data_IF_678371342899
#
_entry.id   IF_678371342899
#
_cell.length_a   1.000
_cell.length_b   1.000
_cell.length_c   1.000
_cell.angle_alpha   90.00
_cell.angle_beta   90.00
_cell.angle_gamma   90.00
#
_symmetry.space_group_name_H-M   'P 1'
#
loop_
_entity.id
_entity.type
_entity.pdbx_description
1 polymer ?
#
# COMPACT_ATOMS: atom_id res chain seq x y z
N UNK A 1 -23.47 23.30 -11.97
CA UNK A 1 -24.59 22.54 -10.82
C UNK A 1 -23.61 21.40 -10.09
N UNK A 2 -22.56 21.40 -10.36
CA UNK A 2 -21.62 20.56 -9.46
C UNK A 2 -22.01 18.60 -9.61
N UNK A 3 -23.05 18.85 -10.37
CA UNK A 3 -23.62 17.33 -11.27
C UNK A 3 -22.17 16.61 -12.24
N UNK A 4 -21.95 15.47 -12.29
CA UNK A 4 -20.95 14.76 -12.94
C UNK A 4 -21.78 13.67 -13.98
N UNK A 5 -21.23 13.54 -15.05
CA UNK A 5 -22.07 12.56 -16.04
C UNK A 5 -21.02 11.28 -15.86
N UNK A 6 -21.25 10.11 -16.05
CA UNK A 6 -20.42 8.54 -15.86
C UNK A 6 -21.52 7.64 -16.65
N UNK A 7 -20.97 6.96 -16.81
CA UNK A 7 -21.43 6.08 -17.44
C UNK A 7 -21.29 4.71 -16.48
N UNK A 8 -21.93 3.67 -16.52
CA UNK A 8 -22.16 2.42 -15.00
C UNK A 8 -21.48 1.54 -15.91
N UNK A 9 -20.57 1.39 -16.23
CA UNK A 9 -19.64 0.13 -16.94
C UNK A 9 -20.20 -1.46 -16.28
N UNK A 10 -20.74 -1.33 -14.80
CA UNK A 10 -21.53 -2.44 -14.84
C UNK A 10 -23.01 -3.18 -15.36
N UNK A 11 -23.15 -2.35 -15.99
CA UNK A 11 -24.42 -2.42 -17.15
C UNK A 11 -24.12 -1.53 -18.89
N UNK A 12 -23.51 -2.65 -19.61
CA UNK A 12 -23.39 -1.93 -20.73
C UNK A 12 -24.27 -0.97 -21.37
N UNK A 13 -25.73 -0.97 -21.42
CA UNK A 13 -26.67 -0.63 -22.22
C UNK A 13 -26.84 0.71 -21.65
N UNK A 14 -26.42 0.99 -20.64
CA UNK A 14 -26.88 2.52 -19.65
C UNK A 14 -26.39 3.39 -20.53
N UNK A 15 -27.75 4.49 -20.82
CA UNK A 15 -27.08 5.73 -20.96
C UNK A 15 -25.96 6.57 -20.48
N UNK A 16 -25.47 7.53 -20.41
CA UNK A 16 -24.99 8.13 -19.53
C UNK A 16 -25.46 9.12 -18.84
N UNK A 17 -25.27 8.97 -17.25
CA UNK A 17 -26.20 9.61 -16.22
C UNK A 17 -25.73 10.97 -15.67
N UNK A 18 -26.33 11.96 -15.42
CA UNK A 18 -25.83 13.33 -14.91
C UNK A 18 -26.38 13.19 -13.39
N UNK A 19 -25.59 12.61 -12.27
CA UNK A 19 -25.75 12.67 -10.95
C UNK A 19 -24.80 13.44 -10.28
N UNK A 20 -25.32 13.98 -8.92
CA UNK A 20 -24.82 14.63 -7.98
C UNK A 20 -23.44 13.46 -7.49
N UNK A 21 -22.17 14.17 -7.40
CA UNK A 21 -20.84 13.43 -7.17
C UNK A 21 -21.42 12.65 -6.16
N UNK A 22 -21.81 12.69 -4.94
CA UNK A 22 -22.14 11.52 -3.81
C UNK A 22 -22.82 10.57 -4.43
N UNK A 23 -23.21 10.38 -5.27
CA UNK A 23 -23.96 8.76 -6.13
C UNK A 23 -22.68 8.30 -6.55
N UNK A 24 -22.12 9.04 -7.42
CA UNK A 24 -21.32 8.32 -8.25
C UNK A 24 -19.99 6.81 -7.63
N UNK A 25 -19.94 7.79 -6.27
CA UNK A 25 -19.12 6.50 -5.95
C UNK A 25 -17.77 6.09 -6.60
N UNK A 26 -17.17 5.06 -6.28
CA UNK A 26 -16.10 4.63 -7.17
C UNK A 26 -15.56 4.72 -8.62
N UNK A 27 -17.07 5.21 -8.97
CA UNK A 27 -16.64 5.28 -10.61
C UNK A 27 -15.55 6.80 -11.02
N UNK A 28 -16.12 7.75 -9.80
CA UNK A 28 -15.03 9.19 -9.64
C UNK A 28 -13.88 8.60 -9.13
N UNK A 29 -13.58 7.55 -8.55
CA UNK A 29 -12.24 7.51 -7.47
C UNK A 29 -11.09 6.70 -8.79
N UNK A 30 -11.78 5.76 -9.38
CA UNK A 30 -11.33 4.98 -10.35
C UNK A 30 -10.88 5.99 -11.62
N UNK A 31 -11.59 6.96 -12.17
CA UNK A 31 -11.19 8.12 -13.02
C UNK A 31 -10.04 9.08 -12.26
N UNK A 32 -10.29 9.24 -10.69
CA UNK A 32 -8.58 9.78 -10.27
C UNK A 32 -8.40 9.41 -10.24
N UNK A 33 -7.86 8.03 -9.98
CA UNK A 33 -6.59 7.30 -9.78
C UNK A 33 -6.36 6.86 -11.09
N UNK A 34 -6.89 6.93 -12.31
CA UNK A 34 -6.63 6.62 -13.94
C UNK A 34 -5.63 8.00 -14.07
N UNK A 35 -6.39 8.96 -13.79
CA UNK A 35 -5.70 10.39 -14.21
C UNK A 35 -4.43 10.73 -13.18
N UNK A 36 -3.92 10.15 -11.90
CA UNK A 36 -2.90 10.28 -11.17
C UNK A 36 -2.07 9.57 -11.77
N UNK A 37 -2.63 8.03 -12.15
CA UNK A 37 -1.51 7.20 -12.88
C UNK A 37 -0.69 7.61 -14.06
N UNK A 38 -1.63 8.58 -14.71
CA UNK A 38 -1.13 9.32 -16.10
C UNK A 38 0.16 9.96 -15.56
N UNK A 39 -0.26 11.19 -14.49
CA UNK A 39 0.34 11.99 -13.98
C UNK A 39 1.77 10.96 -13.08
N UNK A 40 1.87 10.36 -12.26
CA UNK A 40 2.85 9.16 -12.04
C UNK A 40 3.48 8.72 -13.19
N UNK A 41 3.14 8.41 -14.01
CA UNK A 41 4.09 7.79 -14.85
C UNK A 41 4.59 8.93 -15.70
N UNK A 42 4.65 9.95 -16.24
CA UNK A 42 4.95 11.01 -16.60
C UNK A 42 6.21 11.99 -15.82
N UNK A 43 5.51 11.75 -14.19
CA UNK A 43 6.92 12.23 -13.52
C UNK A 43 8.01 11.10 -13.22
N UNK A 44 7.66 9.84 -13.38
CA UNK A 44 8.62 8.71 -13.43
C UNK A 44 9.75 8.77 -14.62
N UNK A 45 8.62 9.04 -16.05
CA UNK A 45 9.30 10.05 -17.26
C UNK A 45 10.50 11.18 -17.05
N UNK A 46 9.94 11.99 -16.20
CA UNK A 46 10.56 13.32 -16.16
C UNK A 46 11.72 13.49 -15.36
N UNK A 47 11.82 12.50 -13.76
CA UNK A 47 12.38 11.58 -13.08
C UNK A 47 13.71 11.09 -14.02
N UNK A 48 13.58 9.76 -14.92
CA UNK A 48 14.64 9.16 -15.73
C UNK A 48 15.24 10.01 -17.16
N UNK A 49 14.25 11.41 -17.30
CA UNK A 49 14.78 11.75 -18.80
C UNK A 49 15.46 13.12 -18.79
N UNK A 50 15.00 14.06 -17.39
CA UNK A 50 14.88 15.29 -16.83
C UNK A 50 13.75 16.46 -18.14
N UNK A 51 13.34 15.71 -18.95
CA UNK A 51 12.19 16.79 -20.05
C UNK A 51 11.29 17.21 -18.88
N UNK A 52 11.31 18.78 -19.29
CA UNK A 52 10.23 18.99 -17.97
C UNK A 52 9.02 19.63 -18.65
N UNK A 53 8.51 18.77 -20.09
CA UNK A 53 7.05 18.71 -20.46
C UNK A 53 6.50 17.88 -19.90
N UNK A 54 7.11 16.60 -19.27
CA UNK A 54 6.76 15.68 -18.41
C UNK A 54 6.57 15.97 -16.86
N UNK A 55 7.20 16.90 -16.11
CA UNK A 55 6.82 17.54 -14.89
C UNK A 55 5.96 18.34 -14.72
N UNK A 56 5.81 19.08 -15.69
CA UNK A 56 4.57 20.39 -16.14
C UNK A 56 3.05 19.73 -15.90
N UNK A 57 3.14 18.21 -16.76
CA UNK A 57 2.01 18.09 -16.63
C UNK A 57 1.73 17.13 -15.33
N UNK A 58 2.79 16.83 -15.28
CA UNK A 58 2.80 15.82 -13.68
C UNK A 58 2.24 16.54 -12.47
N UNK A 59 2.95 17.72 -12.50
CA UNK A 59 2.81 19.16 -11.02
C UNK A 59 1.22 19.84 -11.51
N UNK A 60 0.67 19.71 -12.76
CA UNK A 60 -0.54 20.49 -12.53
C UNK A 60 -1.81 19.44 -12.09
N UNK A 61 -1.05 18.30 -12.56
CA UNK A 61 -2.20 17.43 -12.33
C UNK A 61 -2.07 17.17 -10.33
N UNK A 62 -0.89 17.23 -10.29
CA UNK A 62 -0.64 16.84 -8.69
C UNK A 62 -1.38 17.91 -8.06
N UNK A 63 -0.70 19.21 -8.20
CA UNK A 63 -1.10 20.71 -7.17
C UNK A 63 -2.74 20.69 -7.49
N UNK A 64 -3.10 20.47 -8.46
CA UNK A 64 -4.84 20.63 -8.76
C UNK A 64 -5.22 19.45 -7.58
N UNK A 65 -5.10 18.49 -7.33
CA UNK A 65 -5.26 17.19 -6.55
C UNK A 65 -5.38 17.45 -5.37
N UNK A 66 -4.01 17.71 -5.08
CA UNK A 66 -3.51 18.01 -3.42
C UNK A 66 -4.30 19.04 -3.03
N UNK A 67 -4.28 20.11 -3.71
CA UNK A 67 -4.93 21.61 -3.42
C UNK A 67 -6.34 21.61 -3.05
N UNK A 68 -6.97 20.63 -4.32
CA UNK A 68 -8.17 20.38 -3.61
C UNK A 68 -9.13 19.06 -2.05
N UNK A 69 -7.82 18.25 -1.98
CA UNK A 69 -8.20 17.77 -0.75
C UNK A 69 -7.41 18.41 0.53
N UNK A 70 -6.59 19.42 0.30
CA UNK A 70 -6.01 20.08 1.56
C UNK A 70 -7.13 21.08 2.03
N UNK A 71 -8.14 21.58 0.88
CA UNK A 71 -8.90 22.90 1.60
C UNK A 71 -10.61 22.17 1.66
N UNK A 72 -10.30 20.73 1.32
CA UNK A 72 -12.23 20.00 1.26
C UNK A 72 -11.87 19.38 2.81
N UNK A 73 -13.38 19.71 2.94
CA UNK A 73 -13.83 18.76 4.32
C UNK A 73 -14.05 17.41 3.96
N UNK A 74 -13.49 16.47 4.09
CA UNK A 74 -13.66 14.88 4.32
C UNK A 74 -15.36 14.66 4.72
N UNK A 75 -16.10 14.62 4.66
CA UNK A 75 -17.91 14.17 5.02
C UNK A 75 -17.35 12.89 5.39
N UNK A 76 -17.20 12.08 6.64
CA UNK A 76 -17.19 10.93 7.58
C UNK A 76 -18.78 10.79 7.84
N UNK A 77 -19.26 9.84 7.10
CA UNK A 77 -20.48 9.09 7.52
C UNK A 77 -19.98 7.76 8.22
N UNK A 78 -19.86 8.17 9.58
CA UNK A 78 -19.82 6.65 10.26
C UNK A 78 -21.03 5.63 10.49
N UNK A 79 -22.24 6.40 9.78
CA UNK A 79 -23.36 5.40 10.16
C UNK A 79 -23.61 4.29 9.06
N UNK A 80 -23.18 4.49 8.00
CA UNK A 80 -23.62 3.74 6.49
C UNK A 80 -22.17 2.99 6.57
N UNK A 81 -21.34 2.78 7.48
CA UNK A 81 -20.60 2.06 8.04
C UNK A 81 -18.92 2.14 6.98
N UNK A 82 -18.01 1.24 7.15
CA UNK A 82 -16.40 1.49 6.37
C UNK A 82 -16.50 1.16 4.74
N UNK A 83 -17.40 0.95 4.56
CA UNK A 83 -17.91 0.97 3.02
C UNK A 83 -18.42 1.83 2.04
N UNK A 84 -18.77 3.14 2.78
CA UNK A 84 -19.45 4.35 2.06
C UNK A 84 -18.57 4.97 1.04
N UNK A 85 -18.38 4.76 -0.18
CA UNK A 85 -17.89 5.00 -1.08
C UNK A 85 -18.32 7.20 -1.32
N UNK A 86 -17.04 7.73 -0.82
CA UNK A 86 -17.54 9.28 -1.04
C UNK A 86 -16.82 9.34 -2.00
N UNK A 87 -17.30 10.79 -2.57
CA UNK A 87 -16.75 10.75 -3.78
C UNK A 87 -15.00 11.62 -3.88
N UNK A 88 -14.52 11.47 -5.01
CA UNK A 88 -13.23 12.07 -4.18
C UNK A 88 -12.57 11.55 -3.10
N UNK A 89 -11.29 11.74 -2.75
CA UNK A 89 -10.39 11.30 -1.99
C UNK A 89 -10.88 11.05 -0.75
N UNK A 90 -10.36 10.30 0.04
CA UNK A 90 -10.74 9.90 0.95
C UNK A 90 -12.35 9.31 1.13
N UNK A 91 -13.13 8.38 0.50
CA UNK A 91 -13.69 7.79 0.80
C UNK A 91 -13.23 7.35 2.20
N UNK A 92 -13.98 7.16 3.45
CA UNK A 92 -13.40 6.40 4.58
C UNK A 92 -13.42 4.79 4.31
N UNK A 93 -13.34 4.25 2.89
CA UNK A 93 -13.00 3.31 2.46
C UNK A 93 -11.31 2.82 2.87
N UNK A 94 -11.41 2.53 3.86
CA UNK A 94 -9.53 2.33 4.25
C UNK A 94 -9.00 1.38 3.21
N UNK A 95 -9.83 0.38 2.30
CA UNK A 95 -9.38 -0.72 1.45
C UNK A 95 -9.40 0.31 -0.03
N UNK A 96 -10.54 1.42 -0.50
CA UNK A 96 -9.57 1.82 -1.52
C UNK A 96 -9.13 3.10 -1.38
N UNK A 97 -8.09 3.89 -0.92
CA UNK A 97 -7.31 5.14 -1.02
C UNK A 97 -6.44 4.74 -1.59
N UNK A 98 -6.56 4.23 -2.62
CA UNK A 98 -5.29 3.77 -3.83
C UNK A 98 -4.77 4.88 -4.20
N UNK A 99 -5.92 5.75 -4.43
CA UNK A 99 -5.45 7.60 -4.93
C UNK A 99 -3.94 7.93 -3.95
N UNK A 100 -3.94 7.58 -2.67
CA UNK A 100 -3.26 7.94 -1.85
C UNK A 100 -1.29 6.61 -2.20
N UNK A 101 -1.66 5.75 -2.83
CA UNK A 101 -0.79 4.96 -3.48
C UNK A 101 -0.06 5.46 -4.77
N UNK A 102 -0.86 5.80 -5.43
CA UNK A 102 -0.59 6.54 -6.60
C UNK A 102 0.34 8.27 -6.14
N UNK A 103 -0.42 9.08 -5.40
CA UNK A 103 0.52 10.07 -5.46
C UNK A 103 1.37 10.32 -4.52
N UNK A 104 1.72 9.49 -4.06
CA UNK A 104 2.94 9.33 -3.04
C UNK A 104 3.64 8.90 -4.02
N UNK A 105 4.36 7.92 -4.39
CA UNK A 105 5.66 8.06 -5.73
C UNK A 105 5.63 9.41 -6.57
N UNK A 106 4.05 9.92 -7.26
CA UNK A 106 4.13 11.12 -7.85
C UNK A 106 4.59 12.12 -7.41
N UNK A 107 4.69 12.19 -5.39
CA UNK A 107 5.04 13.34 -5.37
C UNK A 107 6.66 13.15 -5.46
N UNK A 108 7.27 12.18 -4.60
CA UNK A 108 8.47 11.59 -4.80
C UNK A 108 9.41 12.25 -5.87
N UNK A 109 8.98 11.21 -7.24
CA UNK A 109 9.52 11.81 -8.08
C UNK A 109 9.31 13.26 -8.59
N UNK A 110 8.42 13.81 -8.56
CA UNK A 110 8.48 15.44 -8.61
C UNK A 110 9.03 16.17 -7.54
N UNK A 111 9.19 15.42 -6.55
CA UNK A 111 9.42 16.90 -4.77
C UNK A 111 10.52 17.76 -5.45
N UNK A 112 11.78 17.50 -6.44
CA UNK A 112 12.62 18.64 -6.12
C UNK A 112 11.75 19.97 -7.65
N UNK A 113 11.27 19.43 -8.49
CA UNK A 113 10.84 20.29 -8.95
C UNK A 113 9.97 21.21 -8.57
N UNK A 114 8.85 19.89 -7.42
CA UNK A 114 7.89 21.29 -6.91
C UNK A 114 8.23 22.03 -5.93
N UNK A 115 9.14 21.45 -5.32
CA UNK A 115 9.97 22.74 -4.32
C UNK A 115 10.77 23.87 -5.07
N UNK A 116 10.95 23.46 -6.26
CA UNK A 116 11.63 24.70 -7.02
C UNK A 116 11.01 25.58 -7.65
N UNK A 117 9.39 25.19 -8.06
CA UNK A 117 8.42 25.79 -8.69
C UNK A 117 7.47 26.30 -8.53
N UNK A 118 7.14 25.45 -6.93
CA UNK A 118 5.27 25.75 -6.53
C UNK A 118 6.27 25.97 -4.70
N UNK A 119 7.19 26.32 -4.98
CA UNK A 119 7.51 26.54 -3.00
C UNK A 119 6.35 26.86 -1.77
N UNK A 120 5.39 27.57 -2.36
CA UNK A 120 4.63 28.14 -1.28
C UNK A 120 3.39 27.30 -1.66
N UNK A 121 3.35 25.65 -2.20
CA UNK A 121 2.66 24.98 -2.22
C UNK A 121 3.17 23.93 -1.38
N UNK A 122 4.44 23.88 -0.69
CA UNK A 122 4.84 22.82 -0.06
C UNK A 122 3.90 22.36 1.06
N UNK A 123 3.86 22.87 1.82
CA UNK A 123 2.77 22.93 3.34
C UNK A 123 1.83 22.20 3.14
N UNK A 124 1.10 22.74 1.55
CA UNK A 124 -0.57 22.79 1.30
C UNK A 124 -0.40 20.99 0.85
N UNK A 125 0.60 20.57 0.13
CA UNK A 125 0.97 19.19 -0.12
C UNK A 125 0.95 18.49 1.10
N UNK A 126 2.07 18.92 1.80
CA UNK A 126 2.21 18.16 3.25
C UNK A 126 1.12 17.99 3.78
N UNK A 127 0.50 18.89 4.51
CA UNK A 127 -1.00 19.33 4.91
C UNK A 127 -2.01 18.50 4.41
N UNK A 128 -2.18 17.83 2.90
CA UNK A 128 -2.93 17.06 2.67
C UNK A 128 -2.69 15.79 2.86
N UNK A 129 -1.21 15.32 2.38
CA UNK A 129 -0.75 13.88 3.03
C UNK A 129 -0.87 13.15 4.46
N UNK A 130 -0.69 14.58 5.38
CA UNK A 130 -1.15 14.52 6.98
C UNK A 130 -2.71 14.50 6.80
N UNK A 131 -3.59 14.98 6.75
CA UNK A 131 -4.88 15.26 6.62
C UNK A 131 -5.11 13.17 6.28
N UNK A 132 -4.71 13.10 5.41
CA UNK A 132 -4.98 11.51 5.08
C UNK A 132 -4.61 10.57 6.11
N UNK A 133 -3.59 10.67 6.24
CA UNK A 133 -2.79 9.99 7.37
C UNK A 133 -3.73 10.03 9.14
N UNK A 134 -4.53 11.46 9.37
CA UNK A 134 -4.46 11.52 10.41
C UNK A 134 -6.05 11.07 10.57
N UNK A 135 -6.51 11.38 8.99
CA UNK A 135 -8.16 10.95 9.11
C UNK A 135 -8.12 9.22 9.19
N UNK A 136 -6.88 8.58 8.82
CA UNK A 136 -7.32 6.86 8.78
C UNK A 136 -6.94 6.42 10.38
N UNK A 137 -5.68 7.04 10.95
CA UNK A 137 -5.85 6.96 12.07
C UNK A 137 -7.06 7.33 13.03
N UNK A 138 -7.91 8.11 13.00
CA UNK A 138 -8.99 8.45 13.53
C UNK A 138 -10.30 7.82 13.19
N UNK A 139 -9.88 7.27 12.33
CA UNK A 139 -11.52 6.50 11.93
C UNK A 139 -11.32 5.12 11.48
N UNK A 140 -9.91 4.67 10.89
CA UNK A 140 -9.93 3.12 10.36
C UNK A 140 -10.56 2.33 11.30
N UNK A 141 -10.40 1.26 11.13
CA UNK A 141 -10.96 -0.45 11.66
C UNK A 141 -9.48 -0.87 12.08
N UNK A 142 -9.71 -1.39 13.14
CA UNK A 142 -8.76 -1.82 13.65
C UNK A 142 -8.96 -3.48 13.83
N UNK A 143 -8.06 -4.45 14.12
CA UNK A 143 -8.40 -5.84 14.82
C UNK A 143 -8.34 -6.77 13.50
N UNK A 144 -8.18 -6.16 12.42
CA UNK A 144 -8.04 -7.61 11.24
C UNK A 144 -7.22 -6.70 9.52
N UNK A 145 -7.29 -7.70 8.58
CA UNK A 145 -6.44 -7.38 7.58
C UNK A 145 -6.92 -6.09 7.55
N UNK A 146 -7.75 -4.89 7.19
CA UNK A 146 -7.82 -3.80 7.09
C UNK A 146 -7.05 -2.72 7.62
N UNK A 147 -6.81 -3.23 9.05
CA UNK A 147 -6.07 -2.13 9.74
C UNK A 147 -4.29 -2.19 9.31
N UNK A 148 -3.84 -3.31 8.24
CA UNK A 148 -2.67 -3.37 7.69
C UNK A 148 -2.68 -2.61 6.39
N UNK A 149 -3.83 -2.43 5.48
CA UNK A 149 -4.01 -1.88 4.33
C UNK A 149 -3.84 -0.15 5.13
N UNK A 150 -4.49 -0.11 6.08
CA UNK A 150 -4.58 1.83 6.63
C UNK A 150 -2.94 2.01 7.28
N UNK A 151 -2.52 0.55 7.98
CA UNK A 151 -1.19 0.66 7.76
C UNK A 151 -0.37 1.35 6.95
N UNK A 152 -0.43 0.76 5.80
CA UNK A 152 0.21 0.86 4.53
C UNK A 152 0.14 2.46 4.17
N UNK A 153 -1.19 3.14 4.07
CA UNK A 153 -1.30 4.40 3.82
C UNK A 153 -0.51 5.03 4.62
N UNK A 154 -0.70 4.98 5.79
CA UNK A 154 0.40 5.78 6.93
C UNK A 154 2.15 5.75 6.47
N UNK A 155 2.43 4.69 6.35
CA UNK A 155 3.84 4.32 6.10
C UNK A 155 4.51 4.90 4.84
N UNK A 156 2.95 5.20 3.93
CA UNK A 156 3.30 5.97 2.65
C UNK A 156 3.94 7.00 3.08
N UNK A 157 2.38 7.90 3.71
CA UNK A 157 2.41 9.12 4.25
C UNK A 157 4.09 9.23 5.05
N UNK A 158 4.11 9.08 5.59
CA UNK A 158 5.47 8.96 6.25
C UNK A 158 6.62 9.40 5.73
N UNK A 159 6.74 8.21 4.31
CA UNK A 159 7.50 7.59 3.80
C UNK A 159 7.95 9.50 2.70
N UNK A 160 7.22 10.37 2.36
CA UNK A 160 7.45 11.55 1.61
C UNK A 160 7.54 12.30 1.99
N UNK A 161 7.51 12.49 3.92
CA UNK A 161 7.08 13.60 4.52
C UNK A 161 8.35 14.07 4.77
N UNK A 162 8.98 15.46 5.45
CA UNK A 162 10.07 15.77 6.31
C UNK A 162 10.30 15.23 7.43
N UNK A 163 11.53 15.22 7.82
CA UNK A 163 11.81 14.86 9.81
C UNK A 163 10.53 15.74 10.22
N UNK A 164 10.53 15.35 11.30
CA UNK A 164 8.87 16.09 12.53
C UNK A 164 9.61 17.46 12.98
N UNK A 165 10.57 17.84 13.04
CA UNK A 165 11.53 19.22 13.37
C UNK A 165 11.07 20.09 11.77
N UNK A 166 10.50 19.36 10.45
CA UNK A 166 10.14 20.38 9.83
C UNK A 166 8.75 21.00 9.73
N UNK A 167 7.93 20.63 10.73
CA UNK A 167 6.74 21.03 10.73
C UNK A 167 6.37 21.68 12.21
N UNK A 168 5.80 22.09 12.24
CA UNK A 168 5.07 23.30 13.56
C UNK A 168 4.46 22.35 14.30
N UNK A 169 3.73 21.52 14.17
CA UNK A 169 3.20 20.60 14.85
C UNK A 169 4.29 19.17 15.21
N UNK A 170 4.96 19.09 14.49
CA UNK A 170 5.81 17.79 14.93
C UNK A 170 5.60 16.65 14.47
N UNK A 171 4.82 16.62 13.24
CA UNK A 171 4.08 15.15 12.98
C UNK A 171 4.46 15.46 11.37
N UNK A 172 6.17 14.81 11.30
CA UNK A 172 6.63 14.32 9.84
C UNK A 172 7.07 13.00 9.92
N UNK A 173 7.93 12.29 9.33
CA UNK A 173 8.36 11.10 8.65
C UNK A 173 8.55 10.68 10.12
N UNK A 174 9.19 11.04 11.03
CA UNK A 174 8.92 9.45 12.54
C UNK A 174 7.91 10.22 12.87
N UNK A 175 7.29 10.65 12.93
CA UNK A 175 5.87 11.00 13.67
C UNK A 175 4.65 9.56 12.86
N UNK A 176 4.61 9.65 11.99
CA UNK A 176 3.93 8.20 11.01
C UNK A 176 4.26 7.10 10.98
N UNK A 177 5.97 7.18 10.99
CA UNK A 177 6.30 5.91 10.82
C UNK A 177 6.42 4.76 12.44
N UNK A 178 6.50 6.16 13.57
CA UNK A 178 6.65 5.48 15.57
C UNK A 178 4.78 4.99 15.02
N UNK A 179 3.84 5.59 14.42
CA UNK A 179 2.73 5.40 14.66
C UNK A 179 2.48 4.08 14.00
N UNK A 180 3.05 3.89 12.86
CA UNK A 180 2.60 2.39 11.87
C UNK A 180 3.22 1.22 13.00
N UNK A 181 4.64 1.43 13.63
CA UNK A 181 5.40 0.89 14.36
C UNK A 181 4.91 0.42 15.61
N UNK A 182 4.92 1.49 16.31
CA UNK A 182 4.34 1.55 18.43
C UNK A 182 3.68 1.89 18.59
N UNK A 183 2.66 3.04 17.76
CA UNK A 183 1.28 3.47 18.55
C UNK A 183 0.08 3.29 17.82
N UNK A 184 -0.71 3.19 18.95
CA UNK A 184 -2.08 2.37 18.40
C UNK A 184 -3.35 3.89 19.13
N UNK A 185 -3.89 3.70 18.17
CA UNK A 185 -5.59 4.57 18.84
C UNK A 185 -6.95 3.27 18.82
N UNK A 186 -8.04 4.14 19.37
CA UNK A 186 -9.21 2.59 18.70
C UNK A 186 -9.29 2.09 17.63
N UNK A 187 -8.61 2.86 16.31
CA UNK A 187 -9.19 2.79 15.23
C UNK A 187 -8.32 2.25 14.22
N UNK A 188 -6.99 2.63 14.42
CA UNK A 188 -5.62 1.95 14.10
C UNK A 188 -4.86 1.69 15.08
N UNK A 189 -4.36 0.53 14.91
CA UNK A 189 -3.49 -0.28 15.96
C UNK A 189 -2.40 -0.25 15.01
N UNK A 190 -1.14 -0.15 15.89
CA UNK A 190 0.77 -0.84 15.25
C UNK A 190 0.26 -1.51 14.96
N UNK A 191 1.19 -2.17 14.19
CA UNK A 191 1.87 -3.57 13.15
C UNK A 191 1.83 -4.67 14.42
N UNK A 192 3.03 -3.89 15.59
CA UNK A 192 3.22 -4.54 16.80
C UNK A 192 2.34 -5.43 17.60
N UNK A 193 0.91 -4.02 17.71
CA UNK A 193 -0.10 -4.23 18.85
C UNK A 193 -1.07 -5.73 17.54
N UNK A 194 -1.26 -5.47 16.45
CA UNK A 194 -2.29 -6.08 15.27
C UNK A 194 -0.81 -8.06 15.53
N UNK A 195 -0.22 -7.74 15.11
CA UNK A 195 0.64 -8.83 15.12
C UNK A 195 0.33 -9.69 16.71
N UNK A 196 0.77 -9.20 17.55
CA UNK A 196 0.68 -9.72 19.17
C UNK A 196 -0.79 -10.17 19.47
N UNK A 197 -1.57 -9.55 18.74
CA UNK A 197 -3.50 -10.15 18.71
C UNK A 197 -3.92 -11.15 17.64
N UNK A 198 -3.06 -11.27 16.30
CA UNK A 198 -3.46 -11.98 15.81
C UNK A 198 -2.91 -13.09 15.24
N UNK A 199 -1.53 -13.36 15.86
CA UNK A 199 -0.32 -14.37 15.31
C UNK A 199 -0.65 -15.14 16.56
N UNK A 200 -0.87 -16.53 16.72
CA UNK A 200 -0.10 -17.43 17.62
C UNK A 200 1.24 -17.85 17.47
N UNK A 201 1.86 -17.00 18.80
CA UNK A 201 3.41 -16.66 18.96
C UNK A 201 4.39 -18.37 18.73
N UNK A 202 3.51 -19.40 19.08
CA UNK A 202 4.30 -20.95 18.83
C UNK A 202 4.23 -21.12 17.37
N UNK A 203 3.20 -20.82 16.93
CA UNK A 203 2.82 -21.86 15.47
C UNK A 203 3.03 -20.68 14.39
N UNK A 204 2.61 -19.40 14.57
CA UNK A 204 2.68 -17.87 13.88
C UNK A 204 1.64 -18.32 12.65
N UNK A 205 0.39 -18.86 13.02
CA UNK A 205 -0.97 -18.93 12.36
C UNK A 205 -2.09 -17.76 12.91
N UNK A 206 -2.03 -17.53 11.95
CA UNK A 206 -3.30 -16.10 11.86
C UNK A 206 -4.52 -16.56 12.48
N UNK A 207 -5.16 -15.57 13.07
CA UNK A 207 -6.66 -15.89 13.52
C UNK A 207 -7.99 -16.03 12.17
N UNK A 208 -7.40 -15.81 11.66
CA UNK A 208 -8.55 -16.15 10.20
C UNK A 208 -8.21 -17.63 9.21
N UNK A 209 -9.21 -17.59 8.61
CA UNK A 209 -9.36 -18.49 7.48
C UNK A 209 -7.73 -18.74 6.49
N UNK A 210 -7.26 -19.68 5.80
CA UNK A 210 -6.19 -20.06 4.97
C UNK A 210 -5.84 -18.86 4.32
N UNK A 211 -6.80 -18.34 3.27
CA UNK A 211 -6.98 -17.48 2.45
C UNK A 211 -6.29 -15.96 3.41
N UNK A 212 -6.73 -15.67 4.05
CA UNK A 212 -6.84 -14.20 4.92
C UNK A 212 -5.35 -14.15 5.42
N UNK A 213 -5.49 -15.01 5.72
CA UNK A 213 -3.67 -15.67 6.61
C UNK A 213 -2.54 -15.25 5.94
N UNK A 214 -2.78 -15.64 4.55
CA UNK A 214 -1.70 -15.75 3.62
C UNK A 214 -1.88 -14.25 2.92
N UNK A 215 -3.04 -13.69 2.77
CA UNK A 215 -3.23 -11.85 2.80
C UNK A 215 -1.93 -11.10 3.88
N UNK A 216 -2.51 -11.34 4.77
CA UNK A 216 -1.96 -10.78 6.11
C UNK A 216 -0.47 -11.06 6.40
N UNK A 217 0.01 -12.29 5.97
CA UNK A 217 0.99 -12.26 5.87
C UNK A 217 2.01 -11.81 4.82
N UNK A 218 1.44 -11.53 3.65
CA UNK A 218 2.13 -11.28 2.58
C UNK A 218 2.14 -9.79 2.21
N UNK A 219 1.24 -9.08 3.42
CA UNK A 219 1.07 -7.20 3.66
C UNK A 219 2.27 -7.41 5.13
N UNK A 220 2.52 -7.93 5.73
CA UNK A 220 3.96 -8.25 6.39
C UNK A 220 4.79 -8.09 6.27
N UNK A 221 4.80 -8.63 4.61
CA UNK A 221 6.45 -9.16 4.31
C UNK A 221 6.73 -7.96 3.72
N UNK A 222 5.65 -7.26 3.20
CA UNK A 222 5.83 -6.09 1.97
C UNK A 222 6.15 -4.90 3.24
N UNK A 223 6.21 -5.08 4.32
CA UNK A 223 5.96 -3.70 5.48
C UNK A 223 7.54 -4.41 5.76
N UNK A 224 8.09 -5.51 5.59
CA UNK A 224 9.55 -5.97 6.16
C UNK A 224 10.56 -5.34 5.01
N UNK A 225 9.77 -5.79 3.38
CA UNK A 225 11.08 -5.00 2.50
C UNK A 225 10.99 -3.31 2.89
N UNK A 226 9.92 -2.61 3.04
CA UNK A 226 9.67 -1.23 3.09
C UNK A 226 10.61 -0.73 4.14
N UNK A 227 10.40 -1.26 5.17
CA UNK A 227 11.51 -1.29 6.54
C UNK A 227 13.02 -1.64 6.03
N UNK A 228 13.45 -2.40 5.42
CA UNK A 228 14.76 -2.70 5.21
C UNK A 228 15.02 -1.84 3.67
N UNK A 229 13.92 -1.16 3.29
CA UNK A 229 14.61 -0.63 2.13
C UNK A 229 14.71 0.86 2.26
N UNK A 230 13.74 1.30 2.88
CA UNK A 230 13.96 2.80 3.01
C UNK A 230 14.31 3.54 4.90
N UNK A 231 14.05 2.28 5.77
CA UNK A 231 14.82 2.67 7.35
C UNK A 231 15.59 1.95 7.39
N UNK A 232 16.07 1.20 6.94
CA UNK A 232 17.07 0.15 7.25
C UNK A 232 16.85 -0.31 8.64
N UNK A 233 15.94 -0.71 8.79
CA UNK A 233 15.20 -1.21 10.14
C UNK A 233 15.00 -3.12 10.02
N UNK A 234 15.62 -3.73 10.81
CA UNK A 234 14.97 -4.89 10.52
C UNK A 234 13.74 -5.46 11.45
N UNK A 235 12.30 -5.39 10.29
CA UNK A 235 11.27 -5.30 10.85
C UNK A 235 11.23 -6.93 11.35
N UNK A 236 12.05 -7.95 10.56
CA UNK A 236 12.05 -9.32 11.06
C UNK A 236 12.98 -10.00 12.93
N UNK A 237 13.28 -9.36 12.78
CA UNK A 237 14.16 -8.86 13.91
C UNK A 237 13.30 -8.69 15.39
N UNK A 238 12.52 -7.04 14.91
CA UNK A 238 12.27 -7.22 15.96
C UNK A 238 10.25 -7.65 15.96
N UNK A 239 10.10 -8.84 15.02
CA UNK A 239 8.73 -8.80 15.15
C UNK A 239 8.82 -10.56 14.90
N UNK A 240 9.81 -11.27 15.62
CA UNK A 240 10.15 -12.57 15.23
C UNK A 240 8.81 -14.12 14.52
N UNK A 241 7.67 -13.31 15.30
CA UNK A 241 6.79 -14.03 14.67
C UNK A 241 6.51 -14.29 12.93
N UNK A 242 6.93 -13.09 12.45
CA UNK A 242 6.69 -13.03 10.69
C UNK A 242 7.67 -14.30 10.28
N UNK A 243 8.53 -14.68 11.01
CA UNK A 243 9.33 -15.85 10.30
C UNK A 243 8.49 -17.10 10.65
N UNK A 244 8.07 -17.23 11.41
CA UNK A 244 6.94 -18.52 11.90
C UNK A 244 5.69 -18.16 10.93
N UNK A 245 5.16 -17.41 10.54
CA UNK A 245 4.40 -16.89 10.09
C UNK A 245 4.47 -18.13 8.80
N UNK A 246 5.63 -16.88 7.84
CA UNK A 246 5.97 -17.60 6.49
C UNK A 246 6.66 -19.21 6.61
N UNK A 247 7.07 -19.46 7.48
CA UNK A 247 7.43 -20.99 7.37
C UNK A 247 6.43 -21.96 7.69
N UNK A 248 5.06 -21.48 8.33
CA UNK A 248 4.19 -22.11 8.73
C UNK A 248 3.39 -22.45 7.49
N UNK A 249 2.91 -21.30 6.10
CA UNK A 249 2.41 -21.45 4.99
C UNK A 249 2.54 -22.37 4.80
N UNK A 250 3.41 -23.61 4.14
CA UNK A 250 3.04 -25.07 3.33
C UNK A 250 2.16 -25.78 3.92
N UNK A 251 1.61 -25.52 5.40
CA UNK A 251 1.00 -26.33 6.45
C UNK A 251 -0.66 -26.10 5.76
N UNK A 252 -0.83 -24.84 5.24
CA UNK A 252 -1.99 -24.84 4.73
C UNK A 252 -2.40 -25.26 3.31
N UNK A 253 -1.51 -26.01 2.67
CA UNK A 253 -1.20 -26.86 0.96
C UNK A 253 -2.33 -28.06 1.19
N UNK A 254 -2.88 -28.60 0.29
CA UNK A 254 -2.99 -30.06 -0.34
C UNK A 254 -1.72 -30.30 -1.11
N UNK A 255 -2.41 -31.65 -1.00
CA UNK A 255 -0.93 -32.48 -1.62
C UNK A 255 -0.63 -31.64 -3.43
N UNK A 256 -1.82 -31.17 -3.66
CA UNK A 256 -1.67 -30.49 -5.34
C UNK A 256 -1.60 -28.92 -4.96
N UNK A 257 -0.50 -28.92 -4.14
CA UNK A 257 -0.25 -27.01 -3.44
C UNK A 257 -1.13 -25.99 -3.52
N UNK A 258 -2.10 -26.26 -3.83
CA UNK A 258 -3.45 -25.17 -3.28
C UNK A 258 -3.90 -24.99 -1.97
N UNK A 259 -3.94 -23.85 -1.64
CA UNK A 259 -4.92 -23.61 -0.52
C UNK A 259 -5.76 -24.35 0.05
N UNK A 260 -5.51 -24.95 1.30
CA UNK A 260 -6.53 -25.80 1.98
C UNK A 260 -8.20 -24.70 1.91
N UNK A 261 -9.23 -25.24 1.59
CA UNK A 261 -10.37 -24.07 1.33
C UNK A 261 -11.30 -24.35 2.44
N UNK A 262 -11.38 -23.72 3.72
CA UNK A 262 -12.53 -23.18 4.55
C UNK A 262 -12.08 -22.22 4.90
N UNK A 263 -13.72 -21.52 5.35
CA UNK A 263 -13.88 -20.39 5.67
C UNK A 263 -14.32 -19.69 4.45
N UNK A 264 -13.66 -18.47 4.42
CA UNK A 264 -13.87 -17.11 3.22
C UNK A 264 -12.51 -17.64 2.15
N UNK A 265 -12.15 -18.92 2.13
CA UNK A 265 -10.78 -18.84 1.41
C UNK A 265 -11.27 -19.46 0.12
N UNK A 266 -10.62 -18.82 -1.17
CA UNK A 266 -10.71 -18.89 -2.54
C UNK A 266 -9.70 -19.96 -3.30
N UNK A 267 -10.18 -21.01 -3.59
CA UNK A 267 -8.96 -21.89 -4.04
C UNK A 267 -7.85 -21.19 -4.64
N UNK A 268 -6.78 -21.36 -4.88
CA UNK A 268 -5.46 -20.52 -5.13
C UNK A 268 -4.68 -21.02 -4.37
N UNK A 269 -3.07 -20.48 -5.43
CA UNK A 269 -1.87 -20.81 -4.60
C UNK A 269 -1.26 -19.71 -3.89
N UNK A 270 -0.09 -20.20 -2.66
CA UNK A 270 0.58 -19.36 -2.22
C UNK A 270 1.11 -18.35 -3.10
N UNK A 271 1.47 -17.28 -2.45
CA UNK A 271 2.27 -16.40 -2.88
C UNK A 271 3.61 -16.46 -2.87
N UNK A 272 4.29 -16.66 -3.71
CA UNK A 272 6.00 -16.71 -3.68
C UNK A 272 6.28 -15.29 -2.50
N UNK A 273 5.70 -14.45 -2.72
CA UNK A 273 6.32 -13.15 -2.77
C UNK A 273 6.51 -12.93 -1.03
N UNK A 274 6.39 -13.58 -0.60
CA UNK A 274 6.73 -13.64 1.00
C UNK A 274 7.52 -14.70 1.58
N UNK A 275 8.09 -15.41 0.44
CA UNK A 275 9.45 -16.02 1.07
C UNK A 275 10.64 -15.11 0.46
N UNK A 276 10.15 -14.41 -1.00
CA UNK A 276 11.44 -13.31 -1.60
C UNK A 276 11.55 -12.55 -0.49
N UNK A 277 10.75 -12.06 0.28
CA UNK A 277 10.78 -10.45 1.11
C UNK A 277 11.47 -11.09 2.42
N UNK A 278 11.14 -12.72 2.86
CA UNK A 278 12.12 -13.28 3.53
C UNK A 278 13.68 -13.24 3.37
N UNK A 279 13.89 -14.03 2.50
CA UNK A 279 14.88 -14.27 1.80
C UNK A 279 15.89 -13.18 1.58
N UNK A 280 14.89 -11.96 0.89
CA UNK A 280 15.75 -10.67 0.71
C UNK A 280 16.03 -9.75 2.31
N UNK A 281 15.37 -9.90 3.21
CA UNK A 281 15.51 -9.39 4.64
C UNK A 281 16.72 -10.32 4.92
N UNK A 282 16.97 -11.41 5.29
CA UNK A 282 17.89 -12.01 5.47
C UNK A 282 19.49 -11.61 4.63
N UNK A 283 19.35 -11.88 3.64
CA UNK A 283 20.33 -10.87 2.50
C UNK A 283 21.05 -9.88 3.38
N UNK A 284 20.19 -8.49 3.22
CA UNK A 284 20.27 -7.27 3.97
C UNK A 284 20.57 -7.42 5.41
N UNK A 285 20.55 -8.64 5.98
CA UNK A 285 20.61 -8.27 7.14
C UNK A 285 21.59 -9.54 7.59
N UNK A 286 22.57 -10.01 6.60
CA UNK A 286 23.63 -11.32 7.18
C UNK A 286 23.40 -12.22 7.71
N UNK A 287 21.95 -12.62 7.66
CA UNK A 287 21.28 -14.72 8.52
C UNK A 287 21.06 -15.04 7.48
N UNK A 288 22.12 -15.62 7.05
CA UNK A 288 22.74 -16.95 5.74
C UNK A 288 21.70 -18.33 6.32
N UNK A 289 21.69 -19.02 7.81
CA UNK A 289 21.00 -19.68 7.51
C UNK A 289 19.71 -19.23 7.64
N UNK A 290 18.86 -18.21 8.06
CA UNK A 290 17.29 -17.94 7.59
C UNK A 290 17.22 -17.90 5.84
N UNK A 291 18.65 -17.34 5.15
CA UNK A 291 17.84 -16.88 3.78
C UNK A 291 18.40 -18.46 2.92
N UNK A 292 19.10 -19.30 3.90
CA UNK A 292 19.26 -20.76 3.36
C UNK A 292 17.39 -21.25 3.30
N UNK A 293 17.22 -21.03 4.64
CA UNK A 293 16.02 -22.17 4.62
C UNK A 293 14.59 -21.19 3.98
N UNK A 294 14.33 -19.95 3.64
CA UNK A 294 13.89 -19.51 2.74
C UNK A 294 13.58 -20.20 1.37
N UNK A 295 14.80 -19.68 1.32
CA UNK A 295 15.31 -20.26 -0.26
C UNK A 295 14.62 -21.90 -0.57
N UNK A 296 15.09 -22.63 0.69
CA UNK A 296 15.29 -24.33 0.39
C UNK A 296 13.30 -24.15 0.50
N UNK A 297 12.56 -23.83 1.33
CA UNK A 297 11.12 -23.48 1.20
C UNK A 297 10.62 -22.97 -0.33
N UNK A 298 10.89 -21.80 -0.54
CA UNK A 298 10.55 -21.52 -1.91
C UNK A 298 10.99 -22.40 -3.25
N UNK A 299 12.13 -23.01 -2.99
CA UNK A 299 12.38 -24.00 -3.91
C UNK A 299 11.29 -25.41 -4.26
N UNK A 300 11.00 -25.45 -2.88
CA UNK A 300 10.13 -27.06 -3.06
C UNK A 300 8.80 -26.73 -3.19
N UNK A 301 8.31 -25.45 -2.52
CA UNK A 301 7.15 -25.32 -3.11
C UNK A 301 7.03 -24.55 -4.94
N UNK A 302 8.00 -24.73 -5.44
CA UNK A 302 8.12 -23.75 -6.57
C UNK A 302 9.44 -24.58 -7.45
N UNK A 303 9.43 -25.99 -7.76
CA UNK A 303 10.62 -26.79 -8.07
C UNK A 303 10.98 -26.68 -9.77
N UNK A 304 9.65 -25.50 -10.04
CA UNK A 304 9.98 -25.22 -11.29
C UNK A 304 10.94 -23.79 -11.70
N UNK A 305 11.28 -22.64 -10.47
CA UNK A 305 11.85 -21.71 -10.16
C UNK A 305 13.53 -22.18 -10.30
N UNK A 306 13.48 -21.06 -11.73
CA UNK A 306 14.78 -21.04 -11.95
C UNK A 306 15.27 -22.22 -13.46
N UNK A 307 14.39 -23.20 -14.05
CA UNK A 307 13.91 -24.00 -15.50
C UNK A 307 13.29 -23.25 -15.90
N UNK A 308 13.18 -21.98 -15.80
CA UNK A 308 12.11 -21.48 -17.41
C UNK A 308 13.01 -21.11 -18.45
N UNK A 309 12.92 -22.18 -19.38
CA UNK A 309 12.79 -22.11 -20.74
C UNK A 309 11.64 -21.77 -20.98
N UNK A 310 10.70 -21.47 -20.91
CA UNK A 310 9.13 -20.93 -21.18
C UNK A 310 9.33 -19.65 -21.02
N UNK A 311 9.61 -18.93 -22.56
CA UNK A 311 8.25 -17.79 -23.05
C UNK A 311 8.60 -16.51 -21.82
N UNK A 312 9.44 -15.89 -23.12
CA UNK A 312 9.32 -14.03 -22.87
C UNK A 312 7.56 -13.34 -22.13
N UNK A 313 7.40 -14.09 -21.29
CA UNK A 313 5.85 -13.28 -20.89
C UNK A 313 6.22 -11.97 -21.21
N UNK A 314 5.55 -11.24 -21.64
CA UNK A 314 5.34 -9.94 -21.73
C UNK A 314 4.82 -9.16 -20.25
N UNK A 315 6.32 -8.94 -20.18
CA UNK A 315 6.42 -8.66 -18.72
C UNK A 315 6.61 -7.17 -18.73
N UNK A 316 5.03 -6.43 -18.19
CA UNK A 316 4.72 -5.11 -18.28
C UNK A 316 5.15 -4.60 -16.76
N UNK A 317 6.47 -4.45 -17.07
CA UNK A 317 7.13 -3.58 -16.13
C UNK A 317 6.33 -2.28 -15.66
N UNK A 318 5.67 -2.46 -14.63
CA UNK A 318 5.08 -1.20 -13.91
C UNK A 318 6.20 -0.49 -13.31
N UNK A 319 5.84 1.13 -12.85
CA UNK A 319 6.85 1.77 -12.30
C UNK A 319 7.31 1.39 -10.95
N UNK A 320 6.53 0.54 -10.11
CA UNK A 320 6.51 -0.06 -9.08
C UNK A 320 7.52 -1.15 -9.04
N UNK A 321 7.44 -1.97 -10.09
CA UNK A 321 7.87 -3.77 -10.11
C UNK A 321 9.55 -2.48 -10.66
N UNK A 322 9.64 -1.87 -11.20
CA UNK A 322 11.47 -1.54 -11.36
C UNK A 322 12.27 -1.35 -10.04
N UNK A 323 11.18 -0.61 -8.96
CA UNK A 323 11.71 -0.44 -7.82
C UNK A 323 11.67 -1.91 -6.74
N UNK A 324 10.95 -2.62 -6.79
CA UNK A 324 10.72 -3.57 -5.92
C UNK A 324 11.65 -4.83 -6.23
N UNK A 325 11.60 -5.09 -7.16
CA UNK A 325 12.91 -6.66 -7.91
C UNK A 325 13.91 -6.09 -7.95
N UNK A 326 14.67 -6.41 -6.62
CA UNK A 326 16.10 -7.08 -6.41
C UNK A 326 16.26 -8.48 -6.79
N UNK A 327 17.01 -8.70 -8.47
CA UNK A 327 17.32 -9.73 -9.08
C UNK A 327 17.44 -10.91 -7.03
N UNK A 328 17.12 -12.05 -7.30
CA UNK A 328 17.46 -12.70 -6.56
C UNK A 328 18.58 -13.76 -6.98
#
# INVERSE_FOLDING_TARGET
DGNVTFCNNALPDRPMESVHPSKTGRNIESLNCEILGIARDAAFLYWMTDEEKFAKLAAGVFDTYMTGIYYRNVPIDLNHGHQQTLVGLTSFEVIHEDALHIAVPLYDFLYNYLKANYPDKMEIYAGAFKKWADNIIANGVPHNNWNLLQARFIMNVGLVLEDNKEYADGKGREYYIDYVMNRSSIRQWSLTQLADYGFDINTGIWAECPGYSSVVINDYANFVNQFDTNLQYDLVKAMPVLSKAVATTPQYLFPNRMICGFGDTHPGYLSTNFFIRMIQNAQANGKKEQENYFTALLKCLNPDLGNDKTEKKNVRVSVNSFFEDKPL
#
